data_IF_331478529414
#
_entry.id   IF_331478529414
#
_cell.length_a   1.000
_cell.length_b   1.000
_cell.length_c   1.000
_cell.angle_alpha   90.00
_cell.angle_beta   90.00
_cell.angle_gamma   90.00
#
_symmetry.space_group_name_H-M   'P 1'
#
loop_
_entity.id
_entity.type
_entity.pdbx_description
1 polymer ?
#
# COMPACT_ATOMS: atom_id res chain seq x y z
N UNK A 1 -3.31 13.84 -5.08
CA UNK A 1 -2.10 12.20 -4.76
C UNK A 1 -0.96 12.89 -4.87
N UNK A 2 -0.43 13.85 -5.42
CA UNK A 2 0.88 14.40 -5.05
C UNK A 2 1.45 15.01 -3.76
N UNK A 3 -0.09 15.54 -3.48
CA UNK A 3 0.23 16.31 -2.05
C UNK A 3 0.62 15.40 -0.03
N UNK A 4 0.19 14.15 -0.42
CA UNK A 4 0.01 12.87 0.26
C UNK A 4 1.05 11.79 -0.27
N UNK A 5 1.80 12.00 -1.39
CA UNK A 5 2.81 11.04 -1.73
C UNK A 5 4.19 11.40 -2.31
N UNK A 6 4.98 10.95 -1.29
CA UNK A 6 6.85 11.58 -1.12
C UNK A 6 7.23 11.59 -0.08
N UNK A 7 8.61 11.94 0.49
CA UNK A 7 9.35 11.72 1.76
C UNK A 7 8.53 12.95 2.39
N UNK A 8 8.66 13.26 3.47
CA UNK A 8 7.74 13.95 4.55
C UNK A 8 8.34 15.28 4.37
N UNK A 9 7.85 16.52 4.89
CA UNK A 9 8.45 17.78 5.19
C UNK A 9 9.10 17.96 6.19
N UNK A 10 10.58 18.94 6.15
CA UNK A 10 11.27 18.74 7.25
C UNK A 10 12.46 17.23 7.09
N UNK A 11 12.29 16.38 6.16
CA UNK A 11 13.25 15.50 5.85
C UNK A 11 14.17 15.48 4.67
N UNK A 12 15.11 14.81 4.39
CA UNK A 12 16.02 15.04 3.30
C UNK A 12 15.29 14.53 1.63
N UNK A 13 15.55 15.25 0.90
CA UNK A 13 14.36 14.91 0.16
C UNK A 13 12.77 15.02 -0.29
N UNK A 14 12.64 15.90 0.73
CA UNK A 14 11.09 16.56 1.10
C UNK A 14 10.70 17.11 -0.13
N UNK A 15 9.86 16.58 -0.99
CA UNK A 15 8.54 17.01 -1.70
C UNK A 15 7.69 16.36 -2.51
N UNK A 16 6.83 16.87 -2.81
CA UNK A 16 5.59 16.01 -3.95
C UNK A 16 6.36 15.20 -4.66
N UNK A 17 6.15 14.12 -4.76
CA UNK A 17 6.39 12.72 -6.06
C UNK A 17 5.43 12.27 -7.02
N UNK A 18 5.21 12.18 -8.36
CA UNK A 18 4.28 11.22 -8.35
C UNK A 18 4.62 10.01 -9.03
N UNK A 19 3.48 9.40 -8.79
CA UNK A 19 3.31 7.94 -8.97
C UNK A 19 3.71 7.67 -10.60
N UNK A 20 4.49 6.84 -10.14
CA UNK A 20 5.19 6.21 -11.73
C UNK A 20 4.80 6.02 -12.93
N UNK A 21 3.37 5.71 -12.44
CA UNK A 21 2.28 5.32 -13.41
C UNK A 21 1.02 6.35 -13.25
N UNK A 22 0.93 6.36 -15.21
CA UNK A 22 -0.92 7.29 -15.20
C UNK A 22 -2.01 6.99 -14.06
N UNK A 23 -1.72 7.01 -12.52
CA UNK A 23 -3.25 6.23 -11.95
C UNK A 23 -4.09 6.71 -12.16
N UNK A 24 -4.59 7.81 -12.33
CA UNK A 24 -5.94 8.66 -12.77
C UNK A 24 -6.40 8.18 -14.26
N UNK A 25 -5.68 7.69 -15.02
CA UNK A 25 -5.82 7.65 -16.25
C UNK A 25 -6.45 5.72 -15.73
N UNK A 26 -5.46 5.63 -15.63
CA UNK A 26 -5.47 4.07 -15.59
C UNK A 26 -7.41 3.69 -14.44
N UNK A 27 -7.52 4.66 -13.07
CA UNK A 27 -8.31 4.97 -12.73
C UNK A 27 -9.92 5.01 -13.20
N UNK A 28 -9.68 6.16 -13.98
CA UNK A 28 -10.87 6.84 -14.92
C UNK A 28 -11.38 5.42 -15.68
N UNK A 29 -10.30 4.66 -16.38
CA UNK A 29 -10.56 3.80 -17.42
C UNK A 29 -11.92 2.53 -17.04
N UNK A 30 -11.27 2.33 -15.63
CA UNK A 30 -12.16 0.70 -14.20
C UNK A 30 -13.25 1.29 -14.50
N UNK A 31 -13.67 2.93 -14.04
CA UNK A 31 -15.09 3.40 -13.94
C UNK A 31 -15.65 3.54 -15.08
N UNK A 32 -15.06 4.34 -16.63
CA UNK A 32 -15.59 4.07 -17.74
C UNK A 32 -16.13 3.24 -18.24
N UNK A 33 -15.29 1.42 -18.05
CA UNK A 33 -15.77 0.40 -18.33
C UNK A 33 -16.38 -0.16 -17.30
N UNK A 34 -16.81 -0.07 -16.17
CA UNK A 34 -17.86 -0.09 -15.38
C UNK A 34 -19.23 0.15 -15.70
N UNK A 35 -19.06 1.75 -15.73
CA UNK A 35 -20.43 2.29 -16.45
C UNK A 35 -20.89 1.97 -17.33
N UNK A 36 -20.15 1.57 -18.59
CA UNK A 36 -20.35 1.34 -19.75
C UNK A 36 -21.30 0.19 -19.97
N UNK A 37 -20.49 -0.74 -19.17
CA UNK A 37 -21.14 -2.19 -19.15
C UNK A 37 -22.85 -2.22 -18.17
N UNK A 38 -22.74 -1.47 -16.99
CA UNK A 38 -24.03 -1.03 -16.17
C UNK A 38 -25.41 -0.28 -17.24
N UNK A 39 -24.66 0.95 -18.18
CA UNK A 39 -25.74 1.14 -18.95
C UNK A 39 -26.17 0.27 -20.05
N UNK A 40 -25.14 -0.73 -20.56
CA UNK A 40 -25.59 -1.39 -21.32
C UNK A 40 -26.47 -2.97 -21.34
N UNK A 41 -26.68 -2.90 -19.71
CA UNK A 41 -27.35 -3.65 -18.79
C UNK A 41 -28.48 -3.35 -18.54
N UNK A 42 -28.60 -1.85 -18.38
CA UNK A 42 -29.56 -0.95 -18.15
C UNK A 42 -30.51 -1.55 -19.46
N UNK A 43 -29.81 -0.90 -20.92
CA UNK A 43 -30.31 -0.46 -21.93
C UNK A 43 -31.03 -1.64 -22.47
N UNK A 44 -31.12 -3.23 -21.97
CA UNK A 44 -31.48 -4.35 -22.65
C UNK A 44 -32.56 -4.49 -21.86
N UNK A 45 -33.14 -3.89 -20.34
CA UNK A 45 -33.85 -3.82 -20.01
C UNK A 45 -34.93 -2.57 -20.00
N UNK A 46 -34.66 -1.64 -20.25
CA UNK A 46 -35.17 -0.07 -20.53
C UNK A 46 -35.33 0.27 -22.02
N UNK A 47 -34.40 -0.80 -23.08
CA UNK A 47 -34.72 -0.13 -24.34
C UNK A 47 -33.82 1.29 -24.83
N UNK A 48 -33.57 2.01 -23.63
CA UNK A 48 -33.00 3.11 -23.93
C UNK A 48 -31.70 3.57 -23.41
N UNK A 49 -30.62 3.86 -24.24
CA UNK A 49 -29.57 4.19 -23.72
C UNK A 49 -28.92 5.28 -22.26
N UNK A 50 -27.99 5.54 -22.14
CA UNK A 50 -27.05 6.37 -20.94
C UNK A 50 -26.27 7.51 -21.50
N UNK A 51 -26.57 8.48 -21.05
CA UNK A 51 -25.49 9.62 -21.06
C UNK A 51 -24.73 9.20 -20.27
N UNK A 52 -22.85 8.67 -19.68
CA UNK A 52 -22.03 8.67 -19.01
C UNK A 52 -21.51 10.18 -18.92
N UNK A 53 -21.48 10.84 -17.70
CA UNK A 53 -20.69 11.69 -17.82
C UNK A 53 -19.40 11.14 -16.81
N UNK A 54 -17.99 11.39 -17.17
CA UNK A 54 -17.11 10.76 -16.48
C UNK A 54 -15.81 11.75 -16.27
N UNK A 55 -15.43 12.05 -14.88
CA UNK A 55 -14.30 12.96 -15.48
C UNK A 55 -13.21 12.60 -14.75
N UNK A 56 -12.06 12.84 -15.47
CA UNK A 56 -10.67 12.54 -14.24
C UNK A 56 -10.96 13.32 -13.13
N UNK A 57 -11.06 14.05 -12.72
CA UNK A 57 -10.72 14.82 -11.78
C UNK A 57 -11.75 13.99 -10.07
N UNK A 58 -13.33 13.58 -10.98
CA UNK A 58 -14.06 12.99 -10.15
C UNK A 58 -13.37 11.46 -9.40
N UNK A 59 -12.69 10.55 -10.51
CA UNK A 59 -11.92 9.53 -10.10
C UNK A 59 -11.06 9.61 -9.05
N UNK A 60 -10.03 11.12 -9.41
CA UNK A 60 -8.82 11.31 -9.29
C UNK A 60 -9.50 11.37 -7.31
N UNK A 61 -10.44 12.10 -7.41
CA UNK A 61 -11.46 12.26 -5.78
C UNK A 61 -11.42 11.17 -4.94
N UNK A 62 -12.01 10.48 -5.97
CA UNK A 62 -12.62 8.95 -5.80
C UNK A 62 -11.11 8.01 -4.70
N UNK A 63 -10.39 8.77 -5.68
CA UNK A 63 -8.96 7.24 -5.45
C UNK A 63 -7.98 8.02 -4.14
N UNK A 64 -8.67 9.04 -3.55
CA UNK A 64 -7.68 9.24 -2.41
C UNK A 64 -8.20 8.69 -1.25
N UNK A 65 -9.73 7.84 -1.58
CA UNK A 65 -9.99 7.17 -0.24
C UNK A 65 -9.92 7.50 1.29
N UNK A 66 -9.09 6.75 2.21
CA UNK A 66 -9.31 7.08 3.42
C UNK A 66 -8.56 8.67 3.87
N UNK A 67 -7.79 8.93 2.73
CA UNK A 67 -6.95 10.11 2.95
C UNK A 67 -8.15 11.53 2.81
N UNK A 68 -8.83 11.25 2.31
CA UNK A 68 -10.00 12.28 1.85
C UNK A 68 -10.88 11.99 3.41
N UNK A 69 -11.69 10.90 3.38
CA UNK A 69 -12.27 10.69 4.85
C UNK A 69 -11.33 10.95 6.07
N UNK A 70 -9.85 11.09 6.39
CA UNK A 70 -9.35 11.71 7.17
C UNK A 70 -9.33 13.12 7.50
N UNK A 71 -9.18 13.72 6.45
CA UNK A 71 -9.34 15.17 6.47
C UNK A 71 -11.12 15.34 6.47
N UNK A 72 -11.90 15.12 5.92
CA UNK A 72 -13.59 15.10 5.84
C UNK A 72 -14.20 15.15 7.52
N UNK A 73 -13.26 14.05 8.01
CA UNK A 73 -13.29 13.65 9.49
C UNK A 73 -13.13 14.72 10.76
N UNK A 74 -11.64 14.90 10.17
CA UNK A 74 -10.67 16.24 11.87
C UNK A 74 -10.39 17.51 10.84
N UNK A 75 -10.73 17.91 9.58
CA UNK A 75 -10.53 19.17 8.62
C UNK A 75 -9.37 19.53 8.82
N UNK A 76 -7.95 18.49 9.18
CA UNK A 76 -6.61 18.56 8.76
C UNK A 76 -6.13 17.89 6.94
N UNK A 77 -5.51 18.93 6.35
CA UNK A 77 -5.00 18.08 5.46
C UNK A 77 -3.91 17.42 5.76
N UNK A 78 -3.97 15.89 4.89
CA UNK A 78 -2.72 15.03 4.95
C UNK A 78 -1.76 15.18 4.57
N UNK A 79 -0.71 14.56 5.62
CA UNK A 79 0.74 15.30 4.84
C UNK A 79 1.34 13.97 4.97
N UNK A 80 2.39 14.07 3.82
CA UNK A 80 3.54 13.21 3.29
C UNK A 80 4.18 12.16 4.27
N UNK A 81 3.86 10.96 4.36
CA UNK A 81 4.57 10.26 4.83
C UNK A 81 5.50 8.70 4.75
N UNK A 82 6.01 9.04 3.23
CA UNK A 82 6.58 8.41 2.48
C UNK A 82 6.20 6.67 2.21
N UNK A 83 6.27 5.98 2.70
CA UNK A 83 5.83 4.48 2.42
C UNK A 83 4.74 4.41 3.76
N UNK A 84 4.67 4.96 4.53
CA UNK A 84 3.91 4.91 5.82
C UNK A 84 2.67 4.88 5.53
N UNK A 85 2.08 4.10 6.03
CA UNK A 85 0.44 3.97 6.48
C UNK A 85 -0.22 5.27 7.58
N UNK A 86 -1.32 5.94 7.57
CA UNK A 86 -1.63 7.04 7.89
C UNK A 86 -1.98 6.27 9.64
N UNK A 87 -2.93 4.88 9.83
CA UNK A 87 -3.74 5.09 10.41
C UNK A 87 -3.10 3.56 11.15
N UNK A 88 -2.32 2.86 10.58
CA UNK A 88 -2.24 1.40 10.91
C UNK A 88 -0.59 1.03 10.74
N UNK A 89 0.14 1.11 12.06
CA UNK A 89 1.56 1.03 12.50
C UNK A 89 1.66 -0.03 13.13
N UNK A 90 2.74 -1.00 12.87
CA UNK A 90 3.90 -0.93 11.61
C UNK A 90 2.88 -1.14 10.10
N UNK A 91 3.06 -0.54 9.22
CA UNK A 91 2.64 -0.62 8.22
C UNK A 91 3.36 0.43 6.76
N UNK A 92 4.46 -0.24 6.60
CA UNK A 92 5.52 0.65 5.38
C UNK A 92 6.42 -0.04 5.38
N UNK A 93 7.64 0.38 4.45
CA UNK A 93 8.84 -0.31 3.48
C UNK A 93 9.81 -0.54 4.59
N UNK A 94 10.64 -0.97 5.17
CA UNK A 94 11.73 -0.71 6.24
C UNK A 94 13.07 -1.95 5.29
N UNK A 95 14.04 -1.16 5.64
CA UNK A 95 15.54 -1.80 5.11
C UNK A 95 15.53 -2.86 5.74
N UNK A 96 16.07 -3.73 4.99
CA UNK A 96 16.88 -4.79 5.24
C UNK A 96 18.61 -4.99 5.67
N UNK A 97 18.38 -6.48 5.67
CA UNK A 97 19.89 -6.55 5.31
C UNK A 97 20.57 -6.05 3.83
N UNK A 98 20.12 -6.42 2.82
CA UNK A 98 20.30 -6.71 1.54
C UNK A 98 19.27 -5.73 0.56
N UNK A 99 18.03 -5.28 0.95
CA UNK A 99 17.24 -4.67 0.21
C UNK A 99 15.84 -4.14 0.91
N UNK A 100 14.89 -3.72 0.60
CA UNK A 100 13.35 -3.74 1.53
C UNK A 100 12.57 -4.89 1.55
N UNK A 101 11.86 -4.17 2.30
CA UNK A 101 10.39 -5.10 2.95
C UNK A 101 9.32 -4.27 3.45
N UNK A 102 8.34 -5.00 2.67
CA UNK A 102 7.22 -4.48 3.01
C UNK A 102 6.36 -4.46 3.83
N UNK A 103 6.32 -4.24 4.70
CA UNK A 103 5.81 -4.95 6.36
C UNK A 103 4.07 -4.42 6.29
N UNK A 104 3.33 -4.72 6.51
CA UNK A 104 1.99 -4.61 6.60
C UNK A 104 1.26 -5.30 7.92
N UNK A 105 1.34 -4.93 8.93
CA UNK A 105 0.49 -5.39 10.53
C UNK A 105 -0.40 -4.48 10.64
N UNK A 106 -1.77 -5.31 10.17
CA UNK A 106 -3.13 -4.95 9.96
C UNK A 106 -4.11 -4.58 11.46
N UNK A 107 -3.22 -5.82 12.69
CA UNK A 107 -4.03 -5.67 13.44
C UNK A 107 -3.30 -6.13 14.59
N UNK A 108 -3.90 -5.84 16.12
CA UNK A 108 -3.01 -6.38 17.26
C UNK A 108 -2.00 -7.70 16.94
N UNK A 109 -3.20 -9.04 16.83
CA UNK A 109 -2.16 -9.97 17.10
C UNK A 109 -1.08 -10.34 16.30
N UNK A 110 -1.16 -9.84 14.49
CA UNK A 110 -0.13 -10.02 13.81
C UNK A 110 0.98 -8.58 14.38
N UNK A 111 0.63 -7.93 15.55
CA UNK A 111 1.37 -7.25 15.62
C UNK A 111 2.68 -8.02 16.79
N UNK A 112 1.71 -8.81 17.62
CA UNK A 112 2.29 -9.75 18.42
C UNK A 112 3.07 -10.96 17.90
N UNK A 113 2.45 -11.24 16.87
CA UNK A 113 3.10 -12.32 16.03
C UNK A 113 4.59 -11.80 15.75
N UNK A 114 4.75 -10.47 15.04
CA UNK A 114 5.95 -9.93 14.26
C UNK A 114 6.71 -9.71 15.41
N UNK A 115 6.49 -9.44 16.65
CA UNK A 115 7.40 -8.74 18.10
C UNK A 115 8.21 -10.37 18.42
N UNK A 116 7.24 -11.24 18.38
CA UNK A 116 7.91 -12.66 19.03
C UNK A 116 8.85 -13.43 17.61
N UNK A 117 8.27 -13.55 16.05
CA UNK A 117 9.33 -13.42 14.89
C UNK A 117 10.77 -12.55 14.97
N UNK A 118 10.70 -11.31 15.73
CA UNK A 118 11.40 -10.44 15.48
C UNK A 118 12.43 -10.78 16.57
N UNK A 119 11.87 -11.59 17.42
CA UNK A 119 12.82 -11.60 19.37
C UNK A 119 12.46 -10.15 19.48
N UNK A 120 11.25 -9.54 19.37
CA UNK A 120 11.04 -8.59 20.31
C UNK A 120 10.09 -8.43 21.24
N UNK A 121 10.01 -9.75 21.97
CA UNK A 121 9.17 -9.88 22.25
C UNK A 121 8.32 -8.57 23.84
N UNK A 122 9.26 -8.04 24.30
CA UNK A 122 9.21 -6.84 25.17
C UNK A 122 8.33 -5.59 24.31
N UNK A 123 8.75 -5.28 23.17
CA UNK A 123 7.34 -4.45 22.08
C UNK A 123 5.99 -5.01 22.25
N UNK A 124 5.70 -6.28 22.45
CA UNK A 124 4.52 -6.68 22.17
C UNK A 124 3.62 -6.01 23.75
N UNK A 125 4.69 -6.32 24.82
CA UNK A 125 4.48 -6.28 26.13
C UNK A 125 4.40 -4.48 26.26
N UNK A 126 4.93 -3.46 25.95
CA UNK A 126 4.84 -2.44 26.39
C UNK A 126 3.68 -1.49 25.96
N UNK A 127 2.81 -1.04 26.73
CA UNK A 127 1.71 -0.47 27.27
C UNK A 127 1.61 0.55 25.86
N UNK A 128 2.21 1.03 25.61
CA UNK A 128 2.75 2.67 24.46
C UNK A 128 2.35 2.01 23.04
N UNK A 129 2.54 0.42 22.63
CA UNK A 129 2.44 -0.49 21.73
C UNK A 129 1.02 -1.57 21.22
N UNK A 130 0.48 -1.49 22.32
CA UNK A 130 -0.89 -2.94 22.76
C UNK A 130 -1.70 -2.62 21.80
N UNK A 131 -2.36 -1.36 21.21
CA UNK A 131 -3.24 -1.24 20.25
C UNK A 131 -2.66 -0.80 19.07
N UNK A 132 -3.36 -0.56 18.09
CA UNK A 132 -3.30 0.05 16.79
C UNK A 132 -2.84 1.31 17.33
N UNK A 133 -3.97 2.04 17.82
CA UNK A 133 -4.14 3.92 18.35
C UNK A 133 -3.09 3.76 19.03
N UNK A 134 -2.31 2.93 20.04
CA UNK A 134 -1.20 3.21 21.21
C UNK A 134 -0.18 3.45 19.85
N UNK A 135 -0.10 2.63 18.93
CA UNK A 135 0.91 2.65 18.01
C UNK A 135 1.07 3.40 16.95
N UNK A 136 0.29 4.10 16.99
CA UNK A 136 -0.23 5.49 16.23
C UNK A 136 0.27 6.66 16.35
N UNK A 137 -0.46 6.30 17.72
CA UNK A 137 -0.24 7.73 18.30
C UNK A 137 1.42 7.36 18.90
N UNK A 138 2.53 6.55 19.36
CA UNK A 138 3.28 6.41 19.80
C UNK A 138 4.97 5.75 18.62
N UNK A 139 4.29 6.10 17.17
CA UNK A 139 5.03 5.67 16.18
C UNK A 139 6.55 5.67 16.26
N UNK A 140 6.69 7.41 16.51
CA UNK A 140 8.06 7.92 16.58
C UNK A 140 8.94 7.04 17.34
N UNK A 141 8.18 6.55 18.33
CA UNK A 141 9.39 5.45 19.29
C UNK A 141 9.41 4.07 18.93
N UNK A 142 8.28 3.77 17.98
CA UNK A 142 8.06 2.06 17.85
C UNK A 142 8.92 1.96 16.37
N UNK A 143 8.92 2.51 15.32
CA UNK A 143 9.33 2.75 13.88
C UNK A 143 10.95 2.53 13.97
N UNK A 144 11.42 3.39 14.80
CA UNK A 144 13.19 2.62 14.84
C UNK A 144 13.54 1.36 15.23
N UNK A 145 12.65 1.00 16.25
CA UNK A 145 12.92 -0.19 16.69
C UNK A 145 12.94 -1.26 15.76
N UNK A 146 11.63 -1.17 15.12
CA UNK A 146 11.29 -2.02 13.84
C UNK A 146 12.16 -2.31 12.92
N UNK A 147 12.48 -0.83 12.43
CA UNK A 147 13.78 -0.71 11.73
C UNK A 147 15.17 -1.09 12.06
N UNK A 148 15.80 -1.21 13.08
CA UNK A 148 17.08 -2.04 13.76
C UNK A 148 16.99 -3.37 13.78
N UNK A 149 15.29 -4.18 13.66
CA UNK A 149 15.26 -5.46 14.02
C UNK A 149 15.58 -5.55 12.28
N UNK A 150 14.57 -5.21 11.48
CA UNK A 150 14.44 -5.68 9.51
C UNK A 150 15.80 -5.45 9.31
N UNK A 151 16.84 -4.90 9.66
CA UNK A 151 18.10 -4.43 9.60
C UNK A 151 19.48 -6.11 9.42
N UNK A 152 18.20 -6.89 10.82
CA UNK A 152 19.21 -8.04 10.98
C UNK A 152 19.18 -9.53 10.18
N UNK A 153 18.45 -9.20 8.70
CA UNK A 153 18.24 -10.09 8.00
C UNK A 153 18.00 -9.98 6.67
N UNK A 154 18.34 -10.63 5.73
CA UNK A 154 17.98 -10.31 4.74
C UNK A 154 15.99 -10.45 4.26
N UNK A 155 16.03 -9.94 3.39
CA UNK A 155 14.67 -10.08 2.38
C UNK A 155 13.98 -11.33 2.39
N UNK A 156 15.05 -12.05 2.28
CA UNK A 156 14.35 -13.31 1.92
C UNK A 156 13.98 -14.27 2.98
N UNK A 157 14.46 -14.35 4.61
CA UNK A 157 14.72 -15.01 5.38
C UNK A 157 13.33 -13.91 6.07
N UNK A 158 13.30 -13.02 6.05
CA UNK A 158 12.24 -12.06 6.88
C UNK A 158 10.77 -12.30 6.43
N UNK A 159 10.46 -12.58 4.91
CA UNK A 159 9.63 -13.19 4.55
C UNK A 159 9.00 -14.78 4.64
N UNK A 160 10.31 -15.20 4.89
CA UNK A 160 9.81 -16.85 5.11
C UNK A 160 9.69 -17.07 6.39
N UNK A 161 9.96 -16.22 7.26
CA UNK A 161 9.88 -16.26 8.98
C UNK A 161 8.19 -15.34 9.45
N UNK A 162 7.92 -14.32 8.78
CA UNK A 162 6.43 -13.95 8.67
C UNK A 162 5.52 -14.36 8.06
N UNK A 163 5.66 -15.28 6.67
CA UNK A 163 5.01 -16.03 6.14
C UNK A 163 4.56 -16.81 7.29
N UNK A 164 5.20 -18.25 8.02
CA UNK A 164 4.92 -18.94 8.90
C UNK A 164 4.45 -18.36 10.28
N UNK A 165 4.73 -17.18 10.57
CA UNK A 165 3.77 -16.51 12.12
C UNK A 165 2.53 -15.54 11.22
N UNK A 166 1.95 -15.22 9.98
CA UNK A 166 0.83 -15.39 9.33
C UNK A 166 1.14 -13.52 9.16
N UNK A 167 2.19 -12.87 9.46
CA UNK A 167 2.32 -12.10 9.40
C UNK A 167 2.72 -10.99 7.71
N UNK A 168 1.50 -10.50 7.03
CA UNK A 168 1.86 -10.00 5.35
C UNK A 168 3.12 -9.06 5.41
N UNK A 169 3.63 -9.85 4.77
CA UNK A 169 4.82 -9.02 4.07
C UNK A 169 5.46 -9.26 2.50
N UNK A 170 6.21 -8.66 1.97
CA UNK A 170 6.63 -8.88 0.51
C UNK A 170 7.56 -8.12 0.02
N UNK A 171 8.46 -8.42 -0.42
CA UNK A 171 9.68 -7.83 -1.46
C UNK A 171 8.91 -5.96 -1.90
N UNK A 172 9.90 -5.48 -2.29
CA UNK A 172 9.97 -4.34 -2.99
C UNK A 172 10.61 -4.80 -4.47
N UNK A 173 10.33 -5.33 -5.49
CA UNK A 173 10.55 -6.30 -6.55
C UNK A 173 10.54 -4.68 -7.62
N UNK A 174 11.88 -4.72 -8.32
CA UNK A 174 11.75 -3.90 -9.27
C UNK A 174 10.56 -4.72 -10.47
N UNK A 175 10.73 -4.11 -11.86
CA UNK A 175 9.71 -4.65 -12.86
C UNK A 175 9.99 -5.66 -13.61
N UNK A 176 11.15 -6.17 -13.59
CA UNK A 176 12.06 -7.37 -13.96
C UNK A 176 11.86 -8.35 -12.97
N UNK A 177 12.09 -8.11 -12.11
CA UNK A 177 11.84 -9.13 -10.88
C UNK A 177 10.41 -9.74 -10.60
N UNK A 178 9.26 -8.53 -10.86
CA UNK A 178 7.49 -9.21 -11.22
C UNK A 178 7.70 -9.99 -11.81
N UNK A 179 7.75 -9.84 -13.15
CA UNK A 179 7.64 -10.62 -14.34
C UNK A 179 8.82 -12.25 -13.82
N UNK A 180 9.42 -12.18 -13.06
CA UNK A 180 10.45 -13.40 -12.14
C UNK A 180 9.55 -14.36 -11.24
N UNK A 181 8.56 -13.87 -10.80
CA UNK A 181 7.80 -14.29 -9.47
C UNK A 181 7.09 -15.03 -9.90
N UNK A 182 6.95 -16.36 -9.13
CA UNK A 182 6.31 -17.41 -9.30
C UNK A 182 4.88 -17.48 -9.27
N UNK A 183 4.27 -16.49 -8.63
CA UNK A 183 2.92 -16.40 -9.04
C UNK A 183 2.45 -15.90 -10.55
N UNK A 184 3.15 -14.38 -10.38
CA UNK A 184 2.95 -13.79 -11.81
C UNK A 184 2.81 -14.94 -13.34
N UNK A 185 4.26 -15.95 -13.17
CA UNK A 185 4.36 -16.97 -14.00
C UNK A 185 3.83 -17.98 -14.08
N UNK A 186 3.02 -18.38 -12.93
CA UNK A 186 2.13 -18.94 -12.50
C UNK A 186 0.56 -19.05 -13.35
N UNK A 187 0.23 -17.70 -12.80
CA UNK A 187 -0.85 -16.87 -13.74
C UNK A 187 -0.56 -16.59 -14.93
N UNK A 188 0.31 -16.87 -15.53
CA UNK A 188 0.33 -16.34 -16.92
C UNK A 188 0.13 -14.81 -17.29
N UNK A 189 0.49 -14.35 -16.56
CA UNK A 189 0.15 -12.42 -17.06
C UNK A 189 0.94 -12.06 -17.61
N UNK A 190 2.65 -12.87 -18.15
CA UNK A 190 3.44 -12.23 -19.74
C UNK A 190 2.91 -13.25 -20.36
N UNK A 191 2.33 -13.09 -21.43
CA UNK A 191 2.23 -13.76 -22.78
C UNK A 191 2.77 -13.05 -24.29
N UNK A 192 3.27 -14.15 -25.25
CA UNK A 192 4.18 -13.19 -26.22
C UNK A 192 2.84 -13.36 -27.52
N UNK A 193 2.26 -12.40 -28.11
CA UNK A 193 1.44 -12.35 -29.05
C UNK A 193 3.34 -12.30 -30.42
N UNK A 194 2.41 -13.14 -31.80
CA UNK A 194 2.93 -12.77 -32.42
C UNK A 194 2.53 -11.52 -33.40
N UNK A 195 3.37 -10.78 -33.92
CA UNK A 195 3.01 -9.38 -34.61
C UNK A 195 3.88 -9.32 -36.11
N UNK A 196 2.76 -9.47 -36.86
CA UNK A 196 3.95 -9.08 -38.10
C UNK A 196 4.12 -7.48 -38.12
N UNK A 197 5.67 -8.11 -38.59
CA UNK A 197 6.11 -6.46 -38.63
C UNK A 197 5.77 -5.80 -40.44
#
# INVERSE_FOLDING_TARGET
>A
LMSITGVPDGEPGAGPVKVGVAVSDLITGLYASNAIMAALVEREQSGRGEYIDLALLDSQVAALANQALNFLFTGQSPQRRGTAHPNIVPYQAFPTQDSWLMLAVGNDRQFEAFCRAAGRGPLAEDPRFRSNADRVAHREALIPEIEKACRQKTTAAWIRLLAAAGVPCGPINNIAEVFEEPQVKHRKLRFDVAHAK
#
